data_IF_665499454649
#
_entry.id   IF_665499454649
#
_cell.length_a   1.000
_cell.length_b   1.000
_cell.length_c   1.000
_cell.angle_alpha   90.00
_cell.angle_beta   90.00
_cell.angle_gamma   90.00
#
_symmetry.space_group_name_H-M   'P 1'
#
loop_
_entity.id
_entity.type
_entity.pdbx_description
1 polymer ?
#
# COMPACT_ATOMS: atom_id res chain seq x y z
N UNK A 1 -16.14 -13.02 -5.88
CA UNK A 1 -14.69 -12.04 -4.93
C UNK A 1 -13.66 -12.86 -5.76
N UNK A 2 -13.00 -12.25 -6.02
CA UNK A 2 -11.18 -12.66 -6.35
C UNK A 2 -10.42 -12.90 -5.68
N UNK A 3 -9.39 -13.58 -5.71
CA UNK A 3 -8.33 -13.98 -4.88
C UNK A 3 -7.51 -12.14 -4.72
N UNK A 4 -7.71 -12.55 -3.46
CA UNK A 4 -6.92 -11.08 -3.17
C UNK A 4 -5.90 -10.91 -1.45
N UNK A 5 -4.86 -10.46 -1.03
CA UNK A 5 -4.60 -9.48 0.51
C UNK A 5 -4.83 -8.58 0.76
N UNK A 6 -4.53 -8.43 1.68
CA UNK A 6 -4.68 -6.85 2.94
C UNK A 6 -3.33 -7.30 3.54
N UNK A 7 -2.33 -6.13 2.50
CA UNK A 7 -1.28 -5.57 3.03
C UNK A 7 -1.37 -4.25 3.72
N UNK A 8 -0.38 -4.29 5.11
CA UNK A 8 0.17 -2.97 6.14
C UNK A 8 1.49 -2.18 4.98
N UNK A 9 0.75 -1.44 4.29
CA UNK A 9 1.70 -0.34 3.89
C UNK A 9 1.90 0.94 5.55
N UNK A 10 2.76 0.98 5.92
CA UNK A 10 3.28 2.04 6.91
C UNK A 10 2.04 1.93 7.48
N UNK A 11 1.13 3.13 7.98
CA UNK A 11 0.45 3.00 8.85
C UNK A 11 -1.42 2.70 8.01
N UNK A 12 -0.91 2.64 6.55
CA UNK A 12 -2.41 2.14 5.95
C UNK A 12 -2.59 0.89 5.91
N UNK A 13 -3.83 0.17 5.72
CA UNK A 13 -4.03 -0.97 4.86
C UNK A 13 -4.37 -1.23 3.79
N UNK A 14 -4.48 -1.76 2.37
CA UNK A 14 -4.57 -2.02 1.32
C UNK A 14 -5.51 -2.92 0.67
N UNK A 15 -6.10 -3.03 -0.06
CA UNK A 15 -7.08 -4.74 -0.55
C UNK A 15 -6.33 -4.40 -1.91
N UNK A 16 -5.44 -5.74 -1.94
CA UNK A 16 -4.25 -5.60 -3.43
C UNK A 16 -4.74 -7.21 -3.72
N UNK A 17 -4.61 -7.26 -5.30
CA UNK A 17 -4.79 -8.35 -6.49
C UNK A 17 -3.19 -8.44 -7.04
N UNK A 18 -3.12 -9.55 -7.96
CA UNK A 18 -1.82 -9.85 -8.61
C UNK A 18 -2.05 -8.53 -9.41
N UNK A 19 -1.48 -7.99 -10.14
CA UNK A 19 -1.24 -6.93 -11.12
C UNK A 19 -1.37 -5.34 -10.89
N UNK A 20 -2.02 -5.30 -9.37
CA UNK A 20 -2.59 -4.11 -9.24
C UNK A 20 -1.57 -2.81 -8.90
N UNK A 21 -1.44 -1.61 -8.94
CA UNK A 21 -0.80 -0.93 -9.11
C UNK A 21 -1.35 0.45 -7.93
N UNK A 22 -0.69 0.94 -7.27
CA UNK A 22 -0.71 1.89 -6.04
C UNK A 22 0.04 2.69 -5.49
N UNK A 23 0.36 4.23 -4.68
CA UNK A 23 1.36 5.10 -4.23
C UNK A 23 1.52 4.55 -2.80
N UNK A 24 2.68 4.53 -2.48
CA UNK A 24 3.47 4.39 -1.66
C UNK A 24 4.06 5.49 -1.01
N UNK A 25 4.09 5.72 0.07
CA UNK A 25 5.28 6.89 0.83
C UNK A 25 6.86 6.08 0.02
N UNK A 26 7.61 7.47 -0.07
CA UNK A 26 8.89 7.19 -0.25
C UNK A 26 9.81 6.39 0.72
N UNK A 27 9.52 6.32 2.01
CA UNK A 27 10.00 5.97 2.88
C UNK A 27 10.11 4.61 2.81
N UNK A 28 8.96 4.13 2.01
CA UNK A 28 9.04 2.62 2.00
C UNK A 28 9.82 1.79 1.24
N UNK A 29 10.16 0.82 1.79
CA UNK A 29 11.83 0.04 1.02
C UNK A 29 11.40 -1.29 1.35
N UNK A 30 10.02 -1.79 1.58
CA UNK A 30 9.90 -3.43 2.03
C UNK A 30 9.58 -3.97 0.31
N UNK A 31 10.24 -5.08 -0.25
CA UNK A 31 9.79 -5.86 -1.56
C UNK A 31 9.13 -6.68 -0.94
N UNK A 32 8.77 -7.32 -0.03
CA UNK A 32 8.04 -8.48 0.63
C UNK A 32 7.13 -8.28 1.51
N UNK A 33 5.98 -8.47 1.51
CA UNK A 33 5.29 -8.24 2.84
C UNK A 33 4.52 -9.19 3.49
N UNK A 34 4.39 -9.58 5.01
CA UNK A 34 3.35 -10.38 5.58
C UNK A 34 2.19 -9.93 5.07
N UNK A 35 1.13 -10.34 4.45
CA UNK A 35 -0.38 -9.63 4.56
C UNK A 35 -1.01 -9.88 5.88
N UNK A 36 -2.28 -8.96 6.28
CA UNK A 36 -2.65 -8.56 7.69
C UNK A 36 -3.93 -9.90 7.31
N UNK A 37 -4.23 -10.08 6.23
CA UNK A 37 -5.52 -10.45 5.81
C UNK A 37 -5.03 -11.56 4.46
N UNK A 38 -5.69 -12.65 4.48
CA UNK A 38 -5.39 -13.05 2.73
C UNK A 38 -7.19 -13.93 2.70
N UNK A 39 -7.54 -14.05 1.08
CA UNK A 39 -8.67 -14.40 1.23
C UNK A 39 -8.21 -15.32 -0.27
N UNK A 40 -8.37 -16.33 -0.17
CA UNK A 40 -7.82 -17.70 -0.85
C UNK A 40 -8.90 -17.83 -1.83
N UNK A 41 -9.83 -18.16 -1.35
CA UNK A 41 -11.47 -18.20 -2.17
C UNK A 41 -12.81 -17.55 -1.57
N UNK A 42 -13.46 -17.38 -2.61
CA UNK A 42 -14.88 -16.66 -2.38
C UNK A 42 -15.35 -17.31 -1.13
N UNK A 43 -15.35 -16.15 0.21
CA UNK A 43 -16.57 -17.10 1.37
C UNK A 43 -15.04 -17.54 2.79
N UNK A 44 -13.85 -17.66 1.83
CA UNK A 44 -13.05 -17.88 3.07
C UNK A 44 -11.46 -16.93 3.17
N UNK A 45 -11.41 -16.89 4.51
CA UNK A 45 -10.46 -15.46 4.86
C UNK A 45 -9.60 -15.97 6.10
N UNK A 46 -8.48 -16.11 5.60
CA UNK A 46 -7.50 -15.89 6.91
C UNK A 46 -6.90 -15.29 7.40
N UNK A 47 -7.37 -15.24 9.10
CA UNK A 47 -7.31 -14.19 9.83
C UNK A 47 -5.89 -14.49 10.81
N UNK A 48 -5.60 -15.60 11.25
CA UNK A 48 -4.79 -16.09 11.51
C UNK A 48 -3.10 -16.12 11.79
N UNK A 49 -2.33 -14.82 12.87
CA UNK A 49 -0.91 -14.67 12.72
C UNK A 49 -0.33 -15.99 12.19
N UNK A 50 -0.51 -17.24 12.88
CA UNK A 50 0.19 -18.21 12.39
C UNK A 50 0.52 -18.98 10.98
N UNK A 51 -1.03 -18.99 10.38
CA UNK A 51 -1.30 -18.81 8.97
C UNK A 51 -0.39 -18.15 8.11
N UNK A 52 -0.25 -16.54 8.81
CA UNK A 52 -0.44 -15.25 7.41
C UNK A 52 0.73 -15.68 7.44
N UNK A 53 2.04 -16.08 8.29
CA UNK A 53 3.43 -15.97 7.65
C UNK A 53 3.83 -17.04 6.65
N UNK A 54 3.11 -17.84 6.35
CA UNK A 54 3.29 -18.54 4.41
C UNK A 54 3.07 -18.09 3.78
N UNK A 55 2.14 -16.81 4.24
CA UNK A 55 2.05 -16.07 2.65
C UNK A 55 3.23 -14.75 2.75
N UNK A 56 3.13 -14.74 1.08
CA UNK A 56 3.83 -13.30 0.88
C UNK A 56 3.77 -12.63 -0.24
N UNK A 57 3.68 -10.95 -0.70
CA UNK A 57 3.37 -10.32 -1.08
C UNK A 57 4.19 -9.40 -1.37
N UNK A 58 4.75 -9.84 -2.88
CA UNK A 58 5.78 -9.37 -3.69
C UNK A 58 5.76 -8.67 -4.40
N UNK A 59 6.24 -7.14 -4.46
CA UNK A 59 6.15 -5.45 -4.74
C UNK A 59 7.51 -5.60 -5.83
N UNK A 60 6.99 -4.56 -6.46
CA UNK A 60 8.04 -4.27 -7.73
C UNK A 60 7.65 -3.02 -7.32
N UNK A 61 9.06 -1.92 -7.41
CA UNK A 61 9.39 -0.63 -8.09
C UNK A 61 8.81 -0.18 -9.36
N UNK A 62 7.85 0.54 -9.39
CA UNK A 62 8.39 1.13 -10.88
C UNK A 62 8.77 2.29 -11.16
N UNK A 63 8.42 3.59 -10.42
CA UNK A 63 8.37 4.60 -10.38
C UNK A 63 8.11 5.93 -9.11
N UNK A 64 9.26 6.81 -9.05
CA UNK A 64 9.21 7.87 -8.06
C UNK A 64 8.24 9.23 -8.56
N UNK A 65 7.10 9.31 -8.12
CA UNK A 65 6.32 10.47 -8.50
C UNK A 65 6.27 11.38 -7.19
N UNK A 66 5.71 12.33 -7.41
CA UNK A 66 5.16 13.64 -6.18
C UNK A 66 3.94 13.96 -6.80
N UNK A 67 3.47 14.22 -5.55
CA UNK A 67 1.70 14.48 -5.45
C UNK A 67 1.50 15.75 -6.15
N UNK A 68 0.34 16.43 -6.21
CA UNK A 68 0.20 17.58 -6.39
C UNK A 68 0.41 18.50 -5.39
N UNK A 69 1.11 19.85 -5.66
CA UNK A 69 1.54 20.99 -4.89
C UNK A 69 0.56 21.05 -4.17
N UNK A 70 0.33 21.22 -2.92
CA UNK A 70 -0.44 21.53 -1.75
C UNK A 70 0.02 23.01 -1.82
N UNK A 71 -0.73 24.32 -1.80
CA UNK A 71 -0.31 25.47 -1.52
C UNK A 71 -0.65 25.54 0.09
N UNK A 72 0.00 26.24 1.21
CA UNK A 72 -0.15 26.39 2.27
C UNK A 72 -0.32 27.73 2.37
N UNK A 73 -1.22 28.65 3.19
CA UNK A 73 -0.72 29.95 3.06
C UNK A 73 -1.24 30.30 4.88
N UNK A 74 -0.02 30.70 5.73
CA UNK A 74 -0.32 31.24 6.86
C UNK A 74 -0.56 32.48 7.05
N UNK A 75 -1.83 32.87 7.68
CA UNK A 75 -1.68 34.07 8.18
C UNK A 75 -1.96 34.36 9.59
N UNK A 76 -1.42 35.30 10.12
CA UNK A 76 -1.51 35.28 11.38
C UNK A 76 -2.27 37.30 11.52
N UNK A 77 -2.92 37.58 12.60
CA UNK A 77 -3.90 38.85 12.36
C UNK A 77 -2.77 39.79 13.29
N UNK A 78 -2.74 41.18 12.72
CA UNK A 78 -1.40 42.34 13.10
C UNK A 78 -0.62 41.80 14.10
N UNK A 79 0.23 40.45 13.91
CA UNK A 79 1.67 40.11 13.57
C UNK A 79 2.58 40.03 12.68
N UNK A 80 1.72 40.63 11.05
CA UNK A 80 2.63 40.75 9.83
C UNK A 80 3.01 39.75 9.19
N UNK A 81 2.30 38.63 9.61
CA UNK A 81 3.06 37.04 9.50
C UNK A 81 2.12 36.82 8.48
N UNK A 82 2.51 36.79 7.33
CA UNK A 82 2.10 36.16 5.84
C UNK A 82 2.90 35.39 5.03
N UNK A 83 3.19 34.00 5.16
CA UNK A 83 3.75 33.32 4.92
C UNK A 83 3.25 32.09 3.84
N UNK A 84 3.60 32.03 2.29
CA UNK A 84 3.15 31.22 1.58
C UNK A 84 4.09 29.84 1.26
N UNK A 85 4.03 28.96 1.64
CA UNK A 85 4.52 27.68 1.61
C UNK A 85 4.22 27.00 0.49
N UNK A 86 5.09 25.78 -0.10
CA UNK A 86 4.33 24.79 -1.32
C UNK A 86 4.77 23.58 -0.33
N UNK A 87 4.03 22.74 -0.43
CA UNK A 87 4.82 20.98 -0.02
C UNK A 87 4.12 19.82 -1.17
N UNK A 88 5.18 19.15 -1.52
CA UNK A 88 4.73 18.05 -2.81
C UNK A 88 5.32 16.69 -1.93
N UNK A 89 4.37 15.61 -1.44
CA UNK A 89 5.07 14.62 -1.09
C UNK A 89 5.79 13.48 -2.12
N UNK A 90 6.81 12.82 -1.69
CA UNK A 90 7.39 12.25 -2.11
C UNK A 90 6.75 10.53 -2.50
N UNK A 91 6.10 9.94 -3.49
CA UNK A 91 5.47 8.58 -3.72
C UNK A 91 6.16 8.01 -4.31
N UNK A 92 6.02 6.47 -4.43
CA UNK A 92 6.78 5.89 -5.40
C UNK A 92 5.52 5.09 -5.82
N UNK A 93 4.97 4.63 -7.05
CA UNK A 93 4.44 3.55 -7.43
C UNK A 93 4.65 2.29 -7.32
N UNK A 94 4.54 1.40 -6.99
CA UNK A 94 4.49 -0.46 -6.67
C UNK A 94 3.11 -0.89 -7.28
N UNK A 95 3.82 -2.27 -7.88
CA UNK A 95 3.10 -3.22 -8.71
C UNK A 95 3.36 -4.50 -7.88
N UNK A 96 2.42 -4.87 -7.57
CA UNK A 96 2.02 -6.34 -7.07
C UNK A 96 2.45 -7.47 -7.76
N UNK A 97 3.42 -7.81 -7.96
CA UNK A 97 3.84 -8.95 -8.76
C UNK A 97 3.03 -10.31 -8.42
N UNK A 98 3.20 -10.60 -7.33
CA UNK A 98 2.84 -12.49 -7.30
C UNK A 98 2.23 -12.42 -5.32
N UNK A 99 1.49 -13.21 -5.47
CA UNK A 99 1.22 -13.53 -4.03
C UNK A 99 1.04 -15.08 -3.21
N UNK A 100 2.33 -15.34 -3.37
CA UNK A 100 2.22 -16.34 -2.65
C UNK A 100 1.90 -17.32 -1.28
N UNK A 101 1.62 -18.50 -1.59
CA UNK A 101 0.99 -19.31 -0.79
C UNK A 101 -0.31 -19.47 -1.19
N UNK A 102 -0.70 -19.43 -2.64
CA UNK A 102 -2.52 -19.17 -2.99
C UNK A 102 -2.49 -19.90 -4.01
N UNK A 103 -0.87 -21.59 -4.32
CA UNK A 103 -1.11 -22.49 -5.07
C UNK A 103 -2.16 -23.66 -4.74
N UNK A 104 -3.26 -23.57 -3.71
CA UNK A 104 -3.95 -24.83 -3.20
C UNK A 104 -5.05 -24.69 -3.21
N UNK A 105 -5.63 -23.87 -4.14
CA UNK A 105 -7.09 -24.08 -4.33
C UNK A 105 -7.56 -23.95 -5.82
N UNK A 106 -7.01 -24.50 -6.78
CA UNK A 106 -7.55 -25.09 -7.81
C UNK A 106 -7.93 -26.28 -7.49
N UNK A 107 -9.37 -26.43 -7.05
CA UNK A 107 -10.37 -27.58 -7.26
C UNK A 107 -11.97 -27.51 -7.02
N UNK A 108 -12.46 -27.42 -7.28
CA UNK A 108 -14.27 -27.57 -7.68
C UNK A 108 -14.47 -26.17 -7.87
#
# INVERSE_FOLDING_TARGET
MSKYAVIKIGSSQEKVSVGDEFSVLSSFEEKTVVPVLVSPRKGQVVVDDKELKNYKVELEHLSASKSKKINIFQYKNKTGNRRRVGYRENSKIVKVKSIQGLESAEEE
#
